data_IF_769822670480
#
_entry.id   IF_769822670480
#
_cell.length_a   1.000
_cell.length_b   1.000
_cell.length_c   1.000
_cell.angle_alpha   90.00
_cell.angle_beta   90.00
_cell.angle_gamma   90.00
#
_symmetry.space_group_name_H-M   'P 1'
#
loop_
_entity.id
_entity.type
_entity.pdbx_description
1 polymer ?
#
# COMPACT_ATOMS: atom_id res chain seq x y z
N UNK A 1 20.88 -15.54 -23.23
CA UNK A 1 19.42 -15.94 -23.42
C UNK A 1 18.52 -14.47 -23.13
N UNK A 2 18.07 -14.61 -23.86
CA UNK A 2 16.68 -13.22 -23.70
C UNK A 2 16.40 -13.41 -22.36
N UNK A 3 16.31 -12.05 -21.37
CA UNK A 3 15.45 -11.97 -19.77
C UNK A 3 14.29 -12.61 -19.90
N UNK A 4 14.00 -13.70 -19.19
CA UNK A 4 12.58 -13.71 -19.09
C UNK A 4 11.39 -12.65 -18.99
N UNK A 5 10.44 -12.82 -19.45
CA UNK A 5 9.10 -11.89 -19.19
C UNK A 5 8.50 -11.90 -18.19
N UNK A 6 8.23 -10.70 -17.28
CA UNK A 6 7.44 -11.01 -16.27
C UNK A 6 6.12 -10.14 -16.53
N UNK A 7 5.15 -10.84 -16.54
CA UNK A 7 3.51 -10.29 -16.65
C UNK A 7 2.76 -9.92 -15.51
N UNK A 8 1.91 -9.59 -15.77
CA UNK A 8 0.31 -9.31 -14.32
C UNK A 8 -0.56 -10.41 -15.12
N UNK A 9 -0.76 -10.91 -14.37
CA UNK A 9 -2.04 -12.39 -14.82
C UNK A 9 -3.33 -11.54 -14.45
N UNK A 10 -3.59 -10.91 -13.26
CA UNK A 10 -4.72 -9.97 -12.96
C UNK A 10 -4.69 -9.71 -11.75
N UNK A 11 -5.51 -8.56 -10.90
CA UNK A 11 -5.60 -8.06 -10.26
C UNK A 11 -6.72 -8.28 -9.38
N UNK A 12 -7.15 -7.79 -8.01
CA UNK A 12 -8.58 -7.85 -7.38
C UNK A 12 -7.77 -6.86 -5.93
N UNK A 13 -9.53 -6.62 -5.64
CA UNK A 13 -9.58 -6.03 -4.28
C UNK A 13 -10.69 -6.16 -3.73
N UNK A 14 -10.51 -5.87 -2.32
CA UNK A 14 -11.49 -6.18 -0.87
C UNK A 14 -11.80 -4.97 -0.57
N UNK A 15 -13.77 -4.30 -0.59
CA UNK A 15 -13.25 -2.74 0.35
C UNK A 15 -14.27 -3.56 1.15
N UNK A 16 -14.36 -3.11 2.36
CA UNK A 16 -15.55 -3.42 3.45
C UNK A 16 -16.69 -2.70 2.73
N UNK A 17 -18.05 -2.92 4.12
CA UNK A 17 -19.06 -2.53 3.72
C UNK A 17 -19.61 -1.36 4.16
N UNK A 18 -18.87 -0.75 5.17
CA UNK A 18 -18.89 0.19 6.35
C UNK A 18 -17.93 1.48 5.70
N UNK A 19 -18.70 2.76 5.43
CA UNK A 19 -18.37 4.10 4.32
C UNK A 19 -18.36 5.17 5.33
N UNK A 20 -17.60 5.91 5.28
CA UNK A 20 -17.60 7.15 5.98
C UNK A 20 -17.93 8.33 5.26
N UNK A 21 -18.63 9.06 4.74
CA UNK A 21 -18.85 10.51 3.97
C UNK A 21 -18.30 11.55 4.19
N UNK A 22 -18.08 12.28 3.78
CA UNK A 22 -17.59 13.74 3.50
C UNK A 22 -18.30 14.72 4.57
N UNK A 23 -19.33 14.81 4.37
CA UNK A 23 -20.26 15.28 5.70
C UNK A 23 -19.74 14.43 7.11
N UNK A 24 -19.22 13.29 7.37
CA UNK A 24 -19.21 12.80 8.37
C UNK A 24 -17.53 13.51 8.66
N UNK A 25 -16.52 13.49 8.04
CA UNK A 25 -15.11 13.85 8.08
C UNK A 25 -15.24 15.46 8.25
N UNK A 26 -16.44 16.19 7.61
CA UNK A 26 -16.62 17.19 8.23
C UNK A 26 -16.99 17.56 9.65
N UNK A 27 -18.02 16.87 10.03
CA UNK A 27 -18.55 16.69 11.71
C UNK A 27 -17.02 16.59 12.10
N UNK A 28 -16.35 15.64 12.14
CA UNK A 28 -15.19 14.70 12.88
C UNK A 28 -14.38 15.76 13.45
N UNK A 29 -14.09 16.94 12.19
CA UNK A 29 -13.38 18.41 11.86
C UNK A 29 -13.60 19.21 12.85
N UNK A 30 -14.75 19.13 13.72
CA UNK A 30 -15.55 20.49 14.47
C UNK A 30 -15.99 21.55 13.20
N UNK A 31 -16.43 20.95 12.51
CA UNK A 31 -16.28 22.11 11.02
C UNK A 31 -15.23 22.75 11.08
N UNK A 32 -14.18 22.70 11.12
CA UNK A 32 -12.83 23.38 10.81
C UNK A 32 -12.63 23.24 9.10
N UNK A 33 -13.20 21.82 8.32
CA UNK A 33 -13.31 21.75 7.22
C UNK A 33 -14.73 21.23 6.81
N UNK A 34 -15.52 22.10 6.41
CA UNK A 34 -16.72 22.26 5.74
C UNK A 34 -16.55 20.69 4.75
N UNK A 35 -18.16 20.27 4.80
CA UNK A 35 -17.85 19.28 3.60
C UNK A 35 -17.73 19.12 1.98
N UNK A 36 -18.28 20.58 1.70
CA UNK A 36 -17.93 21.06 0.57
C UNK A 36 -16.26 21.30 0.10
N UNK A 37 -15.65 22.03 0.96
CA UNK A 37 -13.64 21.36 1.52
C UNK A 37 -13.41 20.04 1.38
N UNK A 38 -13.88 19.45 1.70
CA UNK A 38 -13.36 17.98 2.09
C UNK A 38 -13.88 17.56 0.35
N UNK A 39 -15.08 17.73 -0.30
CA UNK A 39 -15.09 17.33 -1.64
C UNK A 39 -14.31 17.66 -2.47
N UNK A 40 -13.94 18.92 -2.35
CA UNK A 40 -13.72 20.14 -3.45
C UNK A 40 -11.85 20.00 -3.39
N UNK A 41 -11.57 20.20 -2.29
CA UNK A 41 -9.93 20.13 -1.79
C UNK A 41 -9.13 18.89 -1.45
N UNK A 42 -9.70 18.42 -1.02
CA UNK A 42 -9.16 16.85 -0.36
C UNK A 42 -9.54 15.79 -1.60
N UNK A 43 -10.42 16.16 -2.36
CA UNK A 43 -11.06 14.79 -3.22
C UNK A 43 -11.95 13.76 -2.66
N UNK A 44 -12.39 14.00 -1.05
CA UNK A 44 -13.38 12.47 -1.02
C UNK A 44 -14.42 13.06 -0.71
N UNK A 45 -14.99 12.09 -1.26
CA UNK A 45 -16.55 12.40 -1.76
C UNK A 45 -17.02 11.00 -0.22
N UNK A 46 -16.68 9.68 -0.19
CA UNK A 46 -17.19 8.95 1.10
C UNK A 46 -15.65 7.94 0.81
N UNK A 47 -15.43 7.40 1.92
CA UNK A 47 -13.76 6.50 2.62
C UNK A 47 -14.76 5.01 3.11
N UNK A 48 -14.41 3.85 3.05
CA UNK A 48 -14.24 2.94 3.21
C UNK A 48 -13.50 2.50 4.52
N UNK A 49 -14.30 2.15 5.33
CA UNK A 49 -13.71 1.84 6.98
C UNK A 49 -13.94 0.09 7.53
N UNK A 50 -13.25 -0.08 8.25
CA UNK A 50 -13.46 -1.41 8.43
C UNK A 50 -14.09 -1.86 9.52
N UNK A 51 -14.88 -2.92 9.33
CA UNK A 51 -15.56 -3.77 10.37
C UNK A 51 -14.73 -4.51 11.46
N UNK A 52 -15.06 -5.07 12.08
CA UNK A 52 -14.47 -6.04 13.83
C UNK A 52 -13.86 -7.51 12.54
N UNK A 53 -14.37 -7.94 11.83
CA UNK A 53 -13.74 -8.68 10.72
C UNK A 53 -12.95 -8.50 9.82
N UNK A 54 -12.47 -7.33 9.49
CA UNK A 54 -12.18 -6.71 8.50
C UNK A 54 -10.58 -6.42 9.12
N UNK A 55 -9.73 -7.30 9.33
CA UNK A 55 -8.11 -7.21 10.00
C UNK A 55 -7.34 -7.08 8.78
N UNK A 56 -6.19 -6.56 8.71
CA UNK A 56 -5.33 -6.20 7.32
C UNK A 56 -4.93 -7.53 6.91
N UNK A 57 -4.63 -8.49 7.82
CA UNK A 57 -4.58 -9.98 7.08
C UNK A 57 -5.62 -10.60 6.15
N UNK A 58 -6.94 -10.83 6.79
CA UNK A 58 -8.18 -11.08 6.72
C UNK A 58 -8.46 -10.54 5.00
N UNK A 59 -8.45 -8.98 5.17
CA UNK A 59 -8.74 -7.96 3.81
C UNK A 59 -7.89 -8.86 2.89
N UNK A 60 -6.57 -8.83 2.75
CA UNK A 60 -5.15 -9.45 2.28
C UNK A 60 -6.06 -10.74 1.40
N UNK A 61 -6.65 -11.75 2.30
CA UNK A 61 -6.79 -12.51 2.11
C UNK A 61 -8.17 -12.79 1.19
N UNK A 62 -9.01 -12.44 1.53
CA UNK A 62 -10.48 -11.90 0.88
C UNK A 62 -9.69 -11.22 -0.92
N UNK A 63 -8.44 -10.37 -0.72
CA UNK A 63 -8.51 -9.75 -2.10
C UNK A 63 -7.76 -11.24 -3.05
N UNK A 64 -6.99 -11.79 -2.17
CA UNK A 64 -6.34 -13.10 -3.13
C UNK A 64 -7.43 -13.95 -3.70
N UNK A 65 -7.90 -15.04 -2.48
CA UNK A 65 -9.31 -15.45 -3.16
C UNK A 65 -9.76 -15.21 -4.34
N UNK A 66 -10.25 -13.78 -4.59
CA UNK A 66 -11.21 -13.12 -5.36
C UNK A 66 -10.19 -12.79 -6.57
N UNK A 67 -8.55 -12.42 -6.49
CA UNK A 67 -7.72 -12.47 -7.13
C UNK A 67 -7.73 -14.20 -8.45
N UNK A 68 -7.66 -14.85 -7.80
CA UNK A 68 -7.25 -16.50 -7.77
C UNK A 68 -8.76 -16.73 -8.51
N UNK A 69 -9.72 -16.30 -8.20
CA UNK A 69 -11.16 -16.16 -9.45
C UNK A 69 -11.00 -15.84 -10.10
N UNK A 70 -10.61 -14.87 -10.42
CA UNK A 70 -10.95 -13.51 -11.24
C UNK A 70 -9.72 -13.82 -12.21
N UNK A 71 -8.96 -14.77 -12.73
CA UNK A 71 -7.32 -15.10 -13.16
C UNK A 71 -7.78 -16.70 -13.17
N UNK A 72 -8.25 -17.50 -12.64
CA UNK A 72 -8.34 -19.08 -12.65
C UNK A 72 -6.71 -19.40 -12.44
N UNK A 73 -6.28 -18.49 -11.56
CA UNK A 73 -4.65 -19.17 -11.46
C UNK A 73 -5.46 -20.40 -10.12
N UNK A 74 -4.72 -21.49 -10.03
CA UNK A 74 -5.13 -22.35 -8.93
C UNK A 74 -4.06 -21.68 -7.81
N UNK A 75 -4.82 -22.23 -6.33
CA UNK A 75 -3.81 -21.67 -5.62
C UNK A 75 -2.27 -22.66 -5.20
N UNK A 76 -2.57 -23.57 -5.51
CA UNK A 76 -1.55 -24.47 -5.54
C UNK A 76 -0.57 -24.21 -6.12
N UNK A 77 -0.79 -23.13 -7.69
CA UNK A 77 0.32 -22.40 -8.38
C UNK A 77 1.29 -21.31 -7.85
N UNK A 78 0.86 -20.95 -6.74
CA UNK A 78 1.76 -20.00 -6.34
C UNK A 78 2.60 -20.14 -5.75
N UNK A 79 3.83 -19.89 -5.75
CA UNK A 79 5.22 -20.59 -5.72
C UNK A 79 5.55 -19.53 -4.37
N UNK A 80 5.61 -18.08 -4.41
CA UNK A 80 5.73 -17.35 -3.39
C UNK A 80 4.62 -16.44 -3.41
N UNK A 81 4.15 -15.78 -1.75
CA UNK A 81 3.64 -14.79 -1.53
C UNK A 81 4.20 -13.60 -0.92
N UNK A 82 4.00 -12.43 -1.78
CA UNK A 82 4.62 -10.82 -0.75
C UNK A 82 3.74 -10.25 -0.31
N UNK A 83 3.42 -10.26 0.87
CA UNK A 83 2.09 -9.41 1.98
C UNK A 83 2.86 -8.23 1.83
N UNK A 84 1.94 -6.87 1.52
CA UNK A 84 1.84 -5.73 1.47
C UNK A 84 1.29 -5.12 2.05
N UNK A 85 0.68 -6.29 3.34
CA UNK A 85 0.05 -5.44 3.91
C UNK A 85 0.72 -4.84 5.54
N UNK A 86 -0.10 -3.42 5.89
CA UNK A 86 0.53 -2.91 7.25
C UNK A 86 0.90 -3.39 8.23
N UNK A 87 2.26 -2.78 8.91
CA UNK A 87 2.10 -3.59 10.13
C UNK A 87 1.51 -3.52 11.34
N UNK A 88 0.86 -2.52 11.41
CA UNK A 88 -0.92 -2.38 12.37
C UNK A 88 -1.81 -3.80 11.84
N UNK A 89 -1.27 -4.99 12.26
CA UNK A 89 -1.81 -6.11 12.11
C UNK A 89 -2.54 -6.54 13.30
N UNK A 90 -3.78 -7.80 13.33
CA UNK A 90 -4.46 -8.64 13.87
C UNK A 90 -3.62 -8.57 15.12
N UNK A 91 -2.16 -9.56 14.83
CA UNK A 91 -1.26 -10.00 16.10
C UNK A 91 0.16 -9.24 15.98
N UNK A 92 1.10 -8.34 16.71
CA UNK A 92 2.14 -8.42 16.79
C UNK A 92 2.56 -9.70 16.93
N UNK A 93 4.24 -9.88 15.79
CA UNK A 93 5.14 -10.55 15.88
C UNK A 93 4.88 -12.23 14.87
N UNK A 94 3.18 -11.75 14.39
CA UNK A 94 2.86 -13.02 13.15
C UNK A 94 2.91 -12.53 11.52
N UNK A 95 3.29 -13.29 10.93
CA UNK A 95 3.58 -13.38 9.00
C UNK A 95 2.66 -13.21 8.87
N UNK A 96 1.75 -12.07 8.28
CA UNK A 96 1.07 -12.16 7.59
C UNK A 96 0.72 -13.03 6.55
N UNK A 97 1.62 -12.83 5.79
CA UNK A 97 2.07 -13.82 4.44
C UNK A 97 1.70 -15.43 4.70
N UNK A 98 2.25 -15.81 5.74
CA UNK A 98 2.14 -17.07 5.85
C UNK A 98 0.57 -17.90 6.87
N UNK A 99 -0.35 -16.48 7.04
CA UNK A 99 -1.94 -16.70 7.28
C UNK A 99 -2.41 -16.44 5.92
N UNK A 100 -2.02 -15.58 5.04
CA UNK A 100 -2.69 -15.73 3.78
C UNK A 100 -2.53 -16.90 2.94
N UNK A 101 -1.26 -17.51 2.50
CA UNK A 101 -1.05 -18.60 2.41
C UNK A 101 -1.76 -20.04 3.04
N UNK A 102 -2.29 -20.20 4.23
CA UNK A 102 -2.90 -20.91 4.73
C UNK A 102 -4.71 -20.42 4.27
N UNK A 103 -4.42 -19.67 4.44
CA UNK A 103 -6.03 -19.01 4.40
C UNK A 103 -6.42 -19.28 2.67
N UNK A 104 -5.89 -18.65 1.80
CA UNK A 104 -5.96 -19.00 0.86
C UNK A 104 -5.60 -20.57 -0.11
N UNK A 105 -5.30 -21.39 0.46
CA UNK A 105 -4.96 -23.13 0.15
C UNK A 105 -3.81 -22.86 -1.00
N UNK A 106 -2.54 -22.01 -0.40
CA UNK A 106 -1.44 -22.04 -1.20
C UNK A 106 -0.36 -22.92 -0.78
N UNK A 107 -0.86 -24.01 -0.51
CA UNK A 107 0.31 -24.87 0.19
C UNK A 107 1.87 -25.26 -0.72
N UNK A 108 1.62 -24.92 -1.25
CA UNK A 108 3.04 -25.22 -2.03
C UNK A 108 4.12 -23.27 -2.11
N UNK A 109 3.39 -22.87 -1.49
CA UNK A 109 4.05 -21.44 -1.89
C UNK A 109 4.64 -21.08 -0.15
N UNK A 110 5.76 -20.42 0.11
CA UNK A 110 6.46 -19.72 0.91
C UNK A 110 6.52 -18.05 0.75
N UNK A 111 6.11 -17.65 2.09
CA UNK A 111 5.70 -16.04 2.41
C UNK A 111 6.73 -15.25 2.98
N UNK A 112 6.36 -13.92 3.07
CA UNK A 112 7.17 -12.96 3.42
C UNK A 112 6.73 -11.19 3.58
N UNK A 113 6.83 -10.74 4.43
CA UNK A 113 6.40 -9.64 4.54
C UNK A 113 6.91 -8.91 4.41
N UNK A 114 6.47 -7.71 3.56
CA UNK A 114 7.27 -6.66 2.93
C UNK A 114 6.64 -5.39 3.06
N UNK A 115 7.66 -4.55 3.95
CA UNK A 115 6.80 -3.04 4.04
C UNK A 115 7.95 -1.97 3.90
N UNK A 116 7.34 -1.31 3.27
CA UNK A 116 8.05 0.34 2.56
C UNK A 116 6.92 1.06 2.26
N UNK A 117 5.99 1.31 3.45
CA UNK A 117 4.54 2.56 3.56
C UNK A 117 4.11 2.59 2.21
N UNK A 118 3.87 3.71 2.18
CA UNK A 118 2.47 3.83 0.52
C UNK A 118 3.72 3.18 -0.71
N UNK A 119 4.93 3.35 -0.55
CA UNK A 119 5.82 2.26 -1.82
C UNK A 119 5.39 0.83 -1.71
N UNK A 120 4.62 0.27 -0.60
CA UNK A 120 5.42 -1.38 -0.82
C UNK A 120 5.17 -2.08 -1.75
N UNK A 121 3.99 -1.81 -2.67
CA UNK A 121 3.58 -2.51 -3.74
C UNK A 121 4.44 -2.33 -4.40
N UNK A 122 4.82 -1.29 -4.90
CA UNK A 122 5.93 -0.89 -6.13
C UNK A 122 7.24 -1.51 -5.79
N UNK A 123 7.44 -1.59 -4.68
CA UNK A 123 8.95 -2.52 -4.14
C UNK A 123 8.07 -3.80 -4.05
N UNK A 124 7.36 -4.47 -3.73
CA UNK A 124 7.29 -6.05 -4.06
C UNK A 124 7.22 -6.25 -5.76
N UNK A 125 6.49 -5.03 -6.93
CA UNK A 125 6.57 -5.74 -7.94
C UNK A 125 7.72 -5.79 -8.46
N UNK A 126 8.80 -5.19 -7.89
CA UNK A 126 10.22 -5.14 -8.28
C UNK A 126 11.10 -6.01 -7.36
N UNK A 127 10.46 -6.54 -6.53
CA UNK A 127 11.23 -7.91 -5.73
C UNK A 127 10.51 -9.08 -6.82
N UNK A 128 9.37 -9.30 -6.79
CA UNK A 128 9.14 -10.24 -7.78
C UNK A 128 9.08 -10.45 -9.21
N UNK A 129 9.48 -9.22 -9.86
CA UNK A 129 10.31 -9.47 -11.37
C UNK A 129 11.46 -9.96 -11.20
N UNK A 130 12.17 -9.14 -10.04
CA UNK A 130 13.62 -10.14 -9.88
C UNK A 130 13.67 -11.51 -9.58
N UNK A 131 12.95 -11.89 -8.68
CA UNK A 131 12.90 -13.06 -8.14
C UNK A 131 12.26 -13.91 -9.38
N UNK A 132 11.18 -13.50 -10.14
CA UNK A 132 10.88 -14.48 -10.98
C UNK A 132 11.85 -14.83 -12.25
N UNK A 133 12.90 -13.89 -12.84
CA UNK A 133 14.02 -13.51 -13.66
C UNK A 133 15.18 -14.41 -12.92
N UNK A 134 15.18 -14.62 -11.96
CA UNK A 134 17.08 -15.29 -10.95
C UNK A 134 16.24 -16.29 -10.64
N UNK A 135 15.63 -16.92 -10.52
CA UNK A 135 15.18 -18.20 -9.94
C UNK A 135 14.30 -18.63 -11.04
N UNK A 136 14.78 -20.02 -11.38
CA UNK A 136 14.24 -20.91 -12.46
C UNK A 136 12.99 -22.01 -11.86
N UNK A 137 13.11 -21.68 -9.94
CA UNK A 137 12.10 -22.94 -9.66
C UNK A 137 11.05 -21.73 -8.99
N UNK A 138 10.98 -20.37 -9.50
CA UNK A 138 9.62 -19.55 -9.31
C UNK A 138 8.72 -19.04 -10.54
N UNK A 139 7.72 -19.46 -10.50
CA UNK A 139 6.91 -19.34 -11.89
C UNK A 139 6.15 -17.84 -11.47
N UNK A 140 4.83 -18.16 -10.23
CA UNK A 140 4.24 -17.64 -9.71
C UNK A 140 4.61 -17.31 -8.51
N UNK A 141 4.02 -15.37 -8.45
CA UNK A 141 4.09 -14.71 -7.21
C UNK A 141 2.70 -14.10 -6.66
N UNK A 142 2.26 -14.12 -5.88
CA UNK A 142 0.58 -13.64 -5.52
C UNK A 142 1.57 -11.94 -4.63
N UNK A 143 1.46 -11.16 -4.72
CA UNK A 143 1.29 -9.88 -4.25
C UNK A 143 -0.11 -9.79 -3.93
N UNK A 144 0.09 -9.54 -2.09
CA UNK A 144 -1.38 -9.18 -1.68
C UNK A 144 -1.35 -8.88 -0.39
N UNK A 145 -2.58 -7.96 0.25
CA UNK A 145 -2.66 -7.29 1.88
C UNK A 145 -3.31 -6.31 2.06
N UNK A 146 -3.52 -6.50 3.24
CA UNK A 146 -4.81 -5.68 3.89
C UNK A 146 -4.17 -4.39 4.87
N UNK A 147 -4.90 -3.02 4.51
CA UNK A 147 -4.91 -1.85 5.17
C UNK A 147 -5.66 -1.03 5.99
N UNK A 148 -5.44 -0.46 6.70
CA UNK A 148 -6.84 -0.32 7.70
C UNK A 148 -6.12 1.44 8.67
N UNK A 149 -5.01 1.88 8.09
CA UNK A 149 -4.76 3.15 9.22
C UNK A 149 -5.00 4.13 9.30
N UNK A 150 -6.57 4.26 8.59
CA UNK A 150 -7.56 5.27 8.84
C UNK A 150 -7.99 5.18 10.06
N UNK A 151 -7.85 4.14 11.34
CA UNK A 151 -8.26 3.96 12.30
C UNK A 151 -6.77 4.76 13.19
N UNK A 152 -5.83 5.24 12.71
CA UNK A 152 -4.95 6.14 13.75
C UNK A 152 -5.24 7.83 13.19
N UNK A 153 -5.95 8.15 12.51
CA UNK A 153 -6.73 9.61 12.15
C UNK A 153 -7.32 10.40 12.85
N UNK A 154 -6.51 11.10 14.02
CA UNK A 154 -7.11 12.42 14.16
C UNK A 154 -7.65 13.56 13.38
N UNK A 155 -8.59 13.35 13.13
CA UNK A 155 -9.26 14.79 12.40
C UNK A 155 -9.09 15.83 13.26
N UNK A 156 -9.35 16.05 14.12
CA UNK A 156 -9.18 17.28 14.89
C UNK A 156 -7.42 18.08 14.86
N UNK A 157 -6.69 17.04 14.39
CA UNK A 157 -5.53 17.73 13.70
C UNK A 157 -5.40 18.35 12.74
N UNK A 158 -5.13 19.80 12.93
CA UNK A 158 -5.16 20.63 11.52
C UNK A 158 -4.52 19.86 10.11
N UNK A 159 -2.94 19.34 10.84
CA UNK A 159 -1.60 19.07 10.20
C UNK A 159 -2.25 17.77 9.08
N UNK A 160 -3.26 17.37 9.74
CA UNK A 160 -3.34 15.57 9.44
C UNK A 160 -4.37 15.49 8.16
N UNK A 161 -4.72 17.03 7.69
CA UNK A 161 -5.70 17.01 6.71
C UNK A 161 -5.34 16.16 5.38
N UNK A 162 -4.37 15.90 5.16
CA UNK A 162 -3.56 15.34 3.98
C UNK A 162 -3.61 13.47 4.12
N UNK A 163 -4.33 13.15 5.06
CA UNK A 163 -4.44 12.12 5.72
C UNK A 163 -5.74 11.62 5.53
N UNK A 164 -6.30 12.21 5.97
CA UNK A 164 -8.56 11.95 5.97
C UNK A 164 -8.45 10.93 4.75
N UNK A 165 -8.01 10.83 3.52
CA UNK A 165 -8.42 9.81 2.63
C UNK A 165 -7.84 8.54 3.03
N UNK A 166 -7.04 8.29 4.22
CA UNK A 166 -6.67 6.83 4.77
C UNK A 166 -8.35 6.59 5.12
N UNK A 167 -8.07 4.95 4.50
CA UNK A 167 -9.44 4.40 4.04
C UNK A 167 -9.08 3.06 4.66
N UNK A 168 -9.89 1.93 4.51
CA UNK A 168 -9.34 0.09 4.56
C UNK A 168 -9.73 -0.31 3.52
N UNK A 169 -8.95 -1.31 2.82
CA UNK A 169 -9.11 -2.25 2.10
C UNK A 169 -8.11 -3.27 1.99
N UNK A 170 -8.28 -4.41 1.07
CA UNK A 170 -7.33 -5.70 0.80
C UNK A 170 -7.12 -5.37 -0.79
N UNK A 171 -6.17 -5.29 -1.68
CA UNK A 171 -5.08 -5.47 -2.90
C UNK A 171 -5.05 -7.22 -2.65
N UNK A 172 -4.61 -7.32 -4.19
CA UNK A 172 -3.80 -8.61 -4.73
C UNK A 172 -3.73 -8.42 -5.86
N UNK A 173 -2.62 -8.95 -6.40
CA UNK A 173 -1.86 -9.43 -7.48
C UNK A 173 -1.07 -10.41 -7.96
N UNK A 174 -1.13 -10.86 -9.46
CA UNK A 174 -0.33 -12.04 -9.50
C UNK A 174 0.50 -11.94 -10.46
N UNK A 175 1.63 -12.11 -10.52
CA UNK A 175 2.40 -12.00 -11.28
C UNK A 175 3.15 -13.34 -11.87
N UNK A 176 3.48 -14.04 -13.40
CA UNK A 176 3.87 -14.90 -13.70
C UNK A 176 5.36 -14.24 -14.40
N UNK A 177 6.02 -15.63 -14.64
CA UNK A 177 7.24 -15.41 -15.43
C UNK A 177 6.62 -16.01 -16.33
N UNK A 178 7.24 -15.50 -18.21
CA UNK A 178 6.61 -15.70 -19.22
C UNK A 178 5.62 -15.60 -19.86
N UNK A 179 4.58 -14.47 -18.48
CA UNK A 179 3.22 -14.07 -19.16
C UNK A 179 3.09 -12.83 -20.14
N UNK A 180 2.82 -12.89 -21.53
CA UNK A 180 3.11 -12.34 -22.60
C UNK A 180 2.15 -10.72 -22.44
N UNK A 181 1.43 -10.75 -21.39
CA UNK A 181 0.72 -9.58 -21.34
C UNK A 181 0.93 -9.12 -20.35
N UNK A 182 0.33 -7.38 -20.27
CA UNK A 182 0.69 -6.24 -19.43
C UNK A 182 2.15 -6.80 -18.36
N UNK A 183 3.28 -6.27 -19.35
CA UNK A 183 4.85 -6.47 -18.94
C UNK A 183 5.08 -5.54 -17.69
N UNK A 184 6.06 -6.15 -17.01
CA UNK A 184 6.92 -5.06 -16.33
C UNK A 184 8.08 -4.97 -17.39
N UNK A 185 8.10 -3.52 -17.60
CA UNK A 185 9.23 -3.18 -18.53
C UNK A 185 10.35 -2.76 -17.39
N UNK A 186 10.35 -1.73 -16.86
CA UNK A 186 11.84 -1.44 -16.11
C UNK A 186 11.03 -0.30 -14.57
N UNK A 187 11.77 -0.51 -13.50
CA UNK A 187 11.38 0.34 -12.20
C UNK A 187 12.37 0.79 -11.89
N UNK A 188 12.79 2.17 -11.12
CA UNK A 188 13.27 3.11 -10.50
C UNK A 188 12.95 3.05 -9.00
N UNK A 189 13.19 2.87 -8.28
CA UNK A 189 13.36 3.09 -6.40
C UNK A 189 14.24 3.98 -6.16
N UNK A 190 13.75 5.18 -5.48
CA UNK A 190 15.12 6.32 -4.86
C UNK A 190 14.24 6.13 -2.90
N UNK A 191 14.99 6.13 -2.04
CA UNK A 191 14.66 6.70 -1.00
C UNK A 191 15.46 7.70 -0.14
N UNK A 192 14.57 8.62 0.38
CA UNK A 192 15.43 9.07 1.37
C UNK A 192 15.42 9.51 3.07
N UNK A 193 16.19 9.23 3.48
CA UNK A 193 16.24 8.54 5.04
C UNK A 193 16.44 9.47 5.94
N UNK A 194 16.71 10.64 5.49
CA UNK A 194 16.16 12.29 6.38
C UNK A 194 15.28 12.06 6.56
N UNK A 195 14.13 11.59 5.59
CA UNK A 195 12.84 11.95 5.97
C UNK A 195 12.06 10.86 6.66
N UNK A 196 13.07 9.55 7.36
CA UNK A 196 12.15 8.04 8.20
C UNK A 196 11.43 8.46 9.30
N UNK A 197 11.78 9.79 10.13
CA UNK A 197 10.59 9.70 11.42
C UNK A 197 10.14 11.30 11.18
N UNK A 198 10.13 11.76 10.22
CA UNK A 198 8.92 13.00 10.17
C UNK A 198 7.27 13.12 9.80
N UNK A 199 6.95 11.62 9.82
CA UNK A 199 5.71 11.60 10.12
C UNK A 199 5.77 9.47 10.26
N UNK A 200 4.28 9.84 11.43
CA UNK A 200 4.39 8.19 11.65
C UNK A 200 3.20 8.01 12.66
N UNK A 201 3.13 6.67 13.47
CA UNK A 201 2.17 6.66 14.70
C UNK A 201 3.44 6.83 15.97
N UNK A 202 3.16 7.92 16.40
CA UNK A 202 3.74 8.41 17.62
C UNK A 202 3.58 7.64 18.77
N UNK A 203 2.71 7.10 19.25
CA UNK A 203 2.53 5.80 20.59
C UNK A 203 2.09 4.77 20.20
N UNK A 204 2.25 3.31 20.77
CA UNK A 204 2.61 1.98 20.54
C UNK A 204 3.73 1.47 20.11
N UNK A 205 4.67 2.49 20.04
CA UNK A 205 6.22 1.64 19.75
C UNK A 205 7.21 1.56 20.98
N UNK A 206 8.32 0.81 20.57
CA UNK A 206 9.32 0.99 21.51
C UNK A 206 9.81 2.06 21.85
N UNK A 207 9.49 3.28 21.18
CA UNK A 207 10.11 4.64 21.86
C UNK A 207 8.99 5.51 22.50
N UNK A 208 7.82 4.73 22.57
CA UNK A 208 6.47 5.26 23.40
C UNK A 208 5.90 4.25 23.40
N UNK A 209 6.13 3.39 24.55
CA UNK A 209 4.88 2.37 24.57
C UNK A 209 3.61 2.51 24.89
N UNK A 210 2.58 1.78 25.08
CA UNK A 210 1.35 1.70 25.36
C UNK A 210 1.14 2.03 26.77
N UNK A 211 0.57 2.68 27.39
CA UNK A 211 0.25 2.85 28.95
C UNK A 211 -1.01 3.23 29.13
N UNK A 212 -1.04 3.02 30.67
CA UNK A 212 -2.94 3.32 30.81
C UNK A 212 -3.19 4.77 30.47
N UNK A 213 -2.52 5.57 30.65
CA UNK A 213 -2.31 7.12 30.74
C UNK A 213 -2.62 7.72 29.15
N UNK A 214 -1.72 6.83 28.33
CA UNK A 214 -1.50 7.18 26.79
C UNK A 214 -2.77 6.51 25.79
N UNK A 215 -3.68 5.33 26.38
CA UNK A 215 -3.72 4.48 25.14
C UNK A 215 -4.97 5.18 24.47
N UNK A 216 -5.41 5.64 24.69
CA UNK A 216 -6.95 7.02 24.13
C UNK A 216 -6.21 7.44 23.01
N UNK A 217 -4.98 8.08 22.95
CA UNK A 217 -4.50 9.16 22.63
C UNK A 217 -3.49 8.03 21.83
N UNK A 218 -3.13 7.10 21.86
CA UNK A 218 -2.44 5.81 20.95
C UNK A 218 -2.97 6.06 19.75
N UNK A 219 -4.45 5.77 20.04
CA UNK A 219 -5.26 5.23 18.57
C UNK A 219 -5.40 6.40 17.94
N UNK A 220 -4.99 7.53 18.29
CA UNK A 220 -5.08 9.09 17.09
C UNK A 220 -3.46 9.36 17.12
N UNK A 221 -2.68 8.73 17.14
CA UNK A 221 -1.49 8.97 17.20
C UNK A 221 -0.72 9.26 15.71
N UNK A 222 -1.18 8.87 14.65
CA UNK A 222 -0.55 9.83 13.20
C UNK A 222 -0.62 11.27 13.12
N UNK A 223 0.61 11.13 13.42
CA UNK A 223 1.21 12.39 12.94
C UNK A 223 2.06 13.12 12.61
N UNK A 224 2.45 14.37 12.16
CA UNK A 224 4.10 14.56 11.68
C UNK A 224 4.68 15.08 13.14
N UNK A 225 5.70 14.22 12.95
CA UNK A 225 6.91 14.25 14.04
C UNK A 225 7.65 15.55 14.05
N UNK A 226 7.98 15.82 12.31
CA UNK A 226 8.94 17.16 12.17
C UNK A 226 8.26 17.57 10.99
N UNK A 227 6.58 18.42 10.94
CA UNK A 227 6.45 19.09 9.87
C UNK A 227 6.96 19.98 8.76
N UNK A 228 8.29 20.93 9.80
CA UNK A 228 9.17 21.86 9.45
C UNK A 228 9.75 20.93 8.46
N UNK A 229 10.86 20.13 8.59
CA UNK A 229 12.05 19.37 7.76
C UNK A 229 11.51 18.84 7.03
N UNK A 230 9.94 18.02 6.81
CA UNK A 230 9.25 17.48 6.44
C UNK A 230 8.92 18.01 5.21
N UNK A 231 8.70 19.41 5.52
CA UNK A 231 8.06 20.59 4.09
C UNK A 231 9.28 21.22 3.18
N UNK A 232 10.43 21.36 3.87
CA UNK A 232 11.66 22.12 3.46
C UNK A 232 12.29 20.70 2.53
N UNK A 233 12.43 19.47 3.35
CA UNK A 233 13.01 18.67 2.28
C UNK A 233 12.14 18.42 0.77
N UNK A 234 10.50 17.96 1.06
CA UNK A 234 9.99 17.94 -0.24
C UNK A 234 9.94 18.53 -1.27
N UNK A 235 9.79 19.90 -0.45
CA UNK A 235 10.15 21.31 -1.52
C UNK A 235 11.19 20.70 -2.46
N UNK A 236 12.28 20.27 -1.62
CA UNK A 236 13.89 20.34 -2.47
C UNK A 236 13.72 19.34 -3.28
N UNK A 237 12.79 18.10 -3.04
CA UNK A 237 13.53 16.95 -3.83
C UNK A 237 12.52 16.18 -4.26
N UNK A 238 11.43 16.40 -4.34
CA UNK A 238 10.30 15.62 -4.92
C UNK A 238 9.91 15.96 -6.18
N UNK A 239 10.10 16.62 -6.59
CA UNK A 239 9.84 17.15 -8.45
C UNK A 239 11.00 16.12 -8.99
N UNK A 240 12.34 16.56 -8.14
CA UNK A 240 13.39 15.93 -9.35
C UNK A 240 13.46 14.36 -9.43
N UNK A 241 13.32 13.88 -7.69
CA UNK A 241 12.85 12.30 -7.30
C UNK A 241 11.89 11.43 -8.50
N UNK A 242 10.91 12.48 -8.77
CA UNK A 242 9.41 12.14 -9.19
C UNK A 242 10.11 11.70 -10.66
N UNK A 243 10.24 12.72 -11.55
CA UNK A 243 11.08 12.81 -12.83
C UNK A 243 12.35 11.77 -13.16
N UNK A 244 13.26 11.56 -11.80
CA UNK A 244 13.93 10.95 -12.39
C UNK A 244 13.77 9.21 -12.31
N UNK A 245 12.51 9.33 -11.22
CA UNK A 245 12.08 7.47 -11.10
C UNK A 245 10.97 6.98 -12.48
N UNK A 246 10.62 8.51 -13.20
CA UNK A 246 10.25 8.09 -14.62
C UNK A 246 11.04 7.81 -15.21
N UNK A 247 11.83 8.64 -16.00
CA UNK A 247 13.20 8.37 -16.66
C UNK A 247 13.72 7.55 -17.01
N UNK A 248 14.09 7.23 -15.55
CA UNK A 248 15.12 5.60 -15.36
C UNK A 248 14.10 4.86 -15.50
N UNK A 249 13.45 4.00 -15.03
CA UNK A 249 12.04 3.61 -15.45
C UNK A 249 11.58 3.19 -17.08
N UNK A 250 11.50 4.14 -17.97
CA UNK A 250 11.33 4.12 -19.46
C UNK A 250 12.66 3.94 -19.73
N UNK A 251 13.77 4.45 -19.44
CA UNK A 251 15.06 3.67 -19.95
C UNK A 251 15.34 2.59 -19.85
N UNK A 252 14.73 2.11 -19.09
CA UNK A 252 15.06 0.48 -18.78
C UNK A 252 14.09 -0.16 -19.45
N UNK A 253 12.85 0.51 -19.96
CA UNK A 253 12.07 -0.24 -21.24
C UNK A 253 12.41 0.08 -22.35
N UNK A 254 13.43 1.07 -22.66
CA UNK A 254 13.93 1.30 -24.20
C UNK A 254 12.83 2.68 -24.20
N UNK A 255 11.86 3.21 -23.66
CA UNK A 255 11.11 3.96 -23.95
C UNK A 255 11.64 5.81 -23.60
N UNK A 256 10.31 6.38 -23.96
CA UNK A 256 10.64 8.01 -23.40
C UNK A 256 9.29 8.48 -22.91
N UNK A 257 9.18 9.42 -22.40
CA UNK A 257 8.18 10.75 -21.74
C UNK A 257 6.72 10.40 -23.10
N UNK A 258 6.89 10.21 -24.36
CA UNK A 258 6.22 10.23 -25.71
C UNK A 258 5.31 8.97 -25.06
N UNK A 259 5.92 7.86 -25.40
CA UNK A 259 5.85 6.52 -25.03
C UNK A 259 4.29 6.12 -23.81
N UNK A 260 4.04 7.39 -23.06
CA UNK A 260 3.23 7.04 -22.23
C UNK A 260 1.86 6.98 -22.56
N UNK A 261 1.19 6.74 -22.54
CA UNK A 261 -0.43 6.57 -22.60
C UNK A 261 -1.44 7.46 -21.33
N UNK A 262 -0.78 6.59 -20.18
CA UNK A 262 -1.72 6.42 -18.89
C UNK A 262 -0.11 7.01 -17.65
N UNK A 263 -0.59 8.02 -16.93
CA UNK A 263 0.28 8.24 -15.40
C UNK A 263 -0.46 8.06 -14.55
N UNK A 264 -0.43 7.18 -13.58
CA UNK A 264 -1.26 6.43 -12.38
C UNK A 264 0.02 6.65 -11.09
N UNK A 265 -0.58 7.63 -10.82
CA UNK A 265 -0.23 8.39 -9.15
C UNK A 265 -0.74 8.62 -8.30
N UNK A 266 -0.39 7.99 -6.79
CA UNK A 266 -0.80 7.95 -5.48
C UNK A 266 -1.21 9.34 -5.59
N UNK A 267 -2.59 9.46 -5.42
CA UNK A 267 -3.63 10.43 -5.16
C UNK A 267 -3.79 11.24 -3.67
N UNK A 268 -2.67 11.84 -2.89
CA UNK A 268 -2.84 12.64 -2.16
C UNK A 268 -3.87 13.82 -1.91
N UNK A 269 -3.89 14.83 -2.64
CA UNK A 269 -5.09 15.41 -2.69
C UNK A 269 -5.64 16.12 -3.93
N UNK A 270 -6.72 16.80 -4.49
CA UNK A 270 -6.86 17.17 -5.71
C UNK A 270 -5.75 18.67 -6.02
#
# INVERSE_FOLDING_TARGET
>A
MSKANVGIVGIATYLPKKTMSAREISLKTNGVWTEEAVINKLGIRQKYLPEECDGTQEMGAKAALKCLENTGVAAEDIDVILCIGEEWKEYPLTTSACYIQDRIGAVNAWGIDVQNRCCTCVSAMKMAADMLVADDQINTIMICGGYRNGDFVDYTDKNMSMMYNLSAGGGAMILKKNYGKNLLLGSKIISDGSLSRTAGVEIGGQAHPFTKDNIEEGYKSLRLMDPVRMKDRLNQVSMPNWYRCIDESLKQAGLTRKDIDYLDILHMKR
#
